data_IF_443353180480
#
_entry.id   IF_443353180480
#
_cell.length_a   1.000
_cell.length_b   1.000
_cell.length_c   1.000
_cell.angle_alpha   90.00
_cell.angle_beta   90.00
_cell.angle_gamma   90.00
#
_symmetry.space_group_name_H-M   'P 1'
#
loop_
_entity.id
_entity.type
_entity.pdbx_description
1 polymer ?
#
# COMPACT_ATOMS: atom_id res chain seq x y z
N UNK A 1 48.31 -5.68 -30.09
CA UNK A 1 46.79 -5.32 -29.65
C UNK A 1 46.92 -6.25 -28.38
N UNK A 2 47.08 -6.68 -27.58
CA UNK A 2 47.31 -7.35 -26.07
C UNK A 2 45.90 -7.51 -25.73
N UNK A 3 45.63 -9.28 -25.44
CA UNK A 3 44.40 -9.69 -25.53
C UNK A 3 43.97 -9.01 -23.67
N UNK A 4 44.84 -7.93 -23.04
CA UNK A 4 44.53 -7.23 -21.95
C UNK A 4 43.51 -5.91 -22.60
N UNK A 5 44.14 -5.66 -23.51
CA UNK A 5 43.05 -4.24 -23.72
C UNK A 5 41.60 -4.92 -24.56
N UNK A 6 41.23 -6.27 -25.21
CA UNK A 6 40.63 -6.35 -25.57
C UNK A 6 39.47 -6.65 -24.11
N UNK A 7 39.98 -7.37 -23.28
CA UNK A 7 38.94 -7.58 -22.43
C UNK A 7 38.75 -6.74 -21.13
N UNK A 8 39.24 -5.14 -21.26
CA UNK A 8 39.20 -3.82 -20.57
C UNK A 8 38.11 -3.34 -21.64
N UNK A 9 38.11 -3.61 -22.82
CA UNK A 9 36.85 -2.81 -23.57
C UNK A 9 35.59 -3.73 -23.63
N UNK A 10 35.58 -4.92 -22.98
CA UNK A 10 34.21 -5.98 -23.20
C UNK A 10 33.92 -5.13 -21.78
N UNK A 11 34.16 -4.90 -20.73
CA UNK A 11 33.96 -4.86 -19.36
C UNK A 11 32.42 -3.75 -19.33
N UNK A 12 31.93 -2.47 -20.30
CA UNK A 12 31.04 -2.54 -20.04
C UNK A 12 30.04 -2.65 -20.65
N UNK A 13 29.64 -3.86 -21.20
CA UNK A 13 28.74 -4.74 -22.18
C UNK A 13 27.86 -5.40 -21.21
N UNK A 14 28.64 -5.94 -19.88
CA UNK A 14 28.04 -6.85 -18.93
C UNK A 14 27.00 -6.21 -17.94
N UNK A 15 27.17 -4.60 -17.85
CA UNK A 15 26.08 -4.11 -17.12
C UNK A 15 24.66 -3.66 -17.63
N UNK A 16 23.94 -4.88 -17.45
CA UNK A 16 22.64 -4.82 -17.64
C UNK A 16 22.35 -4.30 -16.21
N UNK A 17 21.60 -3.04 -15.91
CA UNK A 17 20.85 -2.57 -15.19
C UNK A 17 19.54 -3.54 -14.74
N UNK A 18 19.51 -4.43 -14.18
CA UNK A 18 18.48 -5.27 -13.50
C UNK A 18 17.47 -4.16 -12.94
N UNK A 19 16.69 -3.77 -13.65
CA UNK A 19 15.38 -2.91 -13.03
C UNK A 19 14.76 -3.64 -12.52
N UNK A 20 14.43 -3.72 -11.07
CA UNK A 20 13.31 -4.52 -10.44
C UNK A 20 11.79 -4.00 -10.87
N UNK A 21 10.85 -4.71 -11.46
CA UNK A 21 9.93 -3.88 -11.57
C UNK A 21 8.98 -3.93 -10.50
N UNK A 22 8.43 -2.32 -10.68
CA UNK A 22 8.08 -1.26 -9.61
C UNK A 22 6.81 -1.10 -10.03
N UNK A 23 6.00 -0.52 -9.05
CA UNK A 23 4.56 0.38 -9.55
C UNK A 23 5.60 1.96 -10.17
N UNK A 24 4.95 1.95 -11.66
CA UNK A 24 5.43 3.22 -12.16
C UNK A 24 4.87 4.49 -11.73
N UNK A 25 5.57 5.25 -11.52
CA UNK A 25 5.48 6.64 -11.09
C UNK A 25 4.13 7.19 -11.97
N UNK A 26 3.03 7.60 -11.34
CA UNK A 26 2.19 8.41 -11.54
C UNK A 26 2.43 10.07 -11.41
N UNK A 27 1.99 10.48 -11.98
CA UNK A 27 2.27 11.95 -11.77
C UNK A 27 0.28 12.86 -11.36
N UNK A 28 0.40 13.53 -11.05
CA UNK A 28 -0.66 14.21 -10.18
C UNK A 28 -0.89 15.77 -10.48
N UNK A 29 -1.98 15.97 -11.20
CA UNK A 29 -2.48 17.69 -10.98
C UNK A 29 -3.30 18.23 -9.53
N UNK A 30 -3.30 19.03 -9.61
CA UNK A 30 -3.80 19.67 -8.54
C UNK A 30 -5.42 19.65 -8.11
N UNK A 31 -6.18 18.86 -7.62
CA UNK A 31 -7.59 18.61 -7.37
C UNK A 31 -7.68 17.51 -8.02
N UNK A 32 -6.70 17.04 -8.82
CA UNK A 32 -7.17 15.33 -8.90
C UNK A 32 -7.26 14.34 -7.58
N UNK A 33 -8.13 13.32 -8.16
CA UNK A 33 -8.83 12.57 -6.60
C UNK A 33 -7.98 11.31 -7.17
N UNK A 34 -6.86 11.24 -5.94
CA UNK A 34 -6.29 9.88 -5.47
C UNK A 34 -7.15 8.92 -4.60
N UNK A 35 -6.97 7.75 -5.01
CA UNK A 35 -7.39 6.20 -4.09
C UNK A 35 -6.52 6.12 -3.03
N UNK A 36 -7.24 5.94 -2.13
CA UNK A 36 -6.12 5.42 -0.81
C UNK A 36 -6.42 4.31 -0.89
N UNK A 37 -5.47 3.36 -1.09
CA UNK A 37 -4.86 2.28 -0.75
C UNK A 37 -4.60 1.51 0.58
N UNK A 38 -4.54 0.43 1.49
CA UNK A 38 -4.56 -0.14 2.68
C UNK A 38 -3.53 -1.64 2.48
N UNK A 39 -2.79 -1.90 3.26
CA UNK A 39 -2.26 -3.22 3.30
C UNK A 39 -3.06 -4.05 4.20
N UNK A 40 -2.29 -5.22 5.01
CA UNK A 40 -2.41 -5.87 6.14
C UNK A 40 -2.35 -5.74 7.46
N UNK A 41 -3.30 -5.66 8.18
CA UNK A 41 -3.22 -4.79 9.60
C UNK A 41 -1.80 -5.89 10.45
N UNK A 42 -1.48 -5.04 10.60
CA UNK A 42 0.43 -5.32 11.63
C UNK A 42 -0.11 -5.36 12.85
N UNK A 43 0.84 -6.09 13.78
CA UNK A 43 0.75 -5.82 15.40
C UNK A 43 2.35 -5.78 15.94
N UNK A 44 3.14 -4.85 16.79
CA UNK A 44 4.04 -5.16 17.14
C UNK A 44 3.87 -6.34 18.42
N UNK A 45 3.47 -6.79 18.86
CA UNK A 45 2.60 -7.44 19.91
C UNK A 45 2.25 -9.21 19.36
N UNK A 46 1.57 -9.04 18.22
CA UNK A 46 1.47 -10.08 17.56
C UNK A 46 2.53 -10.48 16.01
N UNK A 47 2.71 -11.64 15.95
CA UNK A 47 3.42 -12.03 14.15
C UNK A 47 1.95 -12.36 13.10
N UNK A 48 0.77 -11.94 13.84
CA UNK A 48 0.10 -12.63 12.53
C UNK A 48 -0.84 -11.64 11.72
N UNK A 49 -0.46 -11.03 10.47
CA UNK A 49 -1.62 -10.15 9.77
C UNK A 49 -2.69 -10.26 9.64
N UNK A 50 -3.25 -9.47 9.51
CA UNK A 50 -4.80 -9.55 9.02
C UNK A 50 -5.62 -8.93 8.02
N UNK A 51 -6.12 -9.35 6.86
CA UNK A 51 -6.68 -8.35 5.95
C UNK A 51 -7.32 -7.53 6.36
N UNK A 52 -7.30 -6.14 5.77
CA UNK A 52 -8.01 -5.49 6.10
C UNK A 52 -9.69 -5.41 6.44
N UNK A 53 -10.18 -6.22 5.50
CA UNK A 53 -11.96 -6.44 5.25
C UNK A 53 -11.83 -7.50 6.21
N UNK A 54 -11.16 -8.35 6.43
CA UNK A 54 -11.55 -8.70 8.02
C UNK A 54 -12.31 -8.39 9.07
N UNK A 55 -12.43 -6.92 8.65
CA UNK A 55 -12.84 -6.39 9.84
C UNK A 55 -14.01 -5.04 9.17
N UNK A 56 -14.72 -4.67 9.94
CA UNK A 56 -15.89 -3.61 9.61
C UNK A 56 -15.35 -2.07 8.97
N UNK A 57 -14.33 -1.95 8.33
CA UNK A 57 -14.72 -1.13 7.42
C UNK A 57 -15.03 -0.67 6.43
N UNK A 58 -15.42 0.65 6.31
CA UNK A 58 -15.63 0.99 4.83
C UNK A 58 -15.33 0.44 3.57
N UNK A 59 -15.84 -0.49 2.74
CA UNK A 59 -15.65 -0.85 1.74
C UNK A 59 -16.08 0.06 0.39
N UNK A 60 -15.21 -0.10 -0.29
CA UNK A 60 -15.43 0.77 -1.68
C UNK A 60 -16.90 0.17 -2.53
N UNK A 61 -17.52 1.14 -2.60
CA UNK A 61 -18.68 1.14 -3.06
C UNK A 61 -18.58 0.01 -5.16
N UNK A 62 -17.65 0.67 -5.60
CA UNK A 62 -17.53 -0.20 -6.74
C UNK A 62 -16.48 -1.42 -6.66
N UNK A 63 -16.68 -1.61 -5.00
CA UNK A 63 -16.03 -3.05 -5.04
C UNK A 63 -14.32 -3.43 -4.72
N UNK A 64 -13.83 -4.12 -3.92
CA UNK A 64 -12.17 -3.77 -3.36
C UNK A 64 -11.23 -4.11 -5.13
N UNK A 65 -10.36 -3.59 -5.23
CA UNK A 65 -9.71 -3.72 -5.89
C UNK A 65 -8.45 -3.98 -5.72
N UNK A 66 -7.44 -4.75 -6.07
CA UNK A 66 -6.21 -5.47 -5.97
C UNK A 66 -5.52 -4.12 -6.83
N UNK A 67 -4.85 -3.66 -6.13
CA UNK A 67 -3.31 -2.51 -6.18
C UNK A 67 -2.42 -3.12 -6.38
N UNK A 68 -1.49 -2.11 -7.40
CA UNK A 68 -0.20 -2.68 -7.94
C UNK A 68 0.11 -3.30 -6.44
N UNK A 69 1.32 -4.26 -6.58
CA UNK A 69 2.15 -4.25 -5.70
C UNK A 69 3.62 -4.62 -5.75
N UNK A 70 4.69 -4.07 -5.43
CA UNK A 70 5.94 -4.32 -5.41
C UNK A 70 6.34 -6.15 -4.90
N UNK A 71 7.74 -6.64 -5.86
CA UNK A 71 7.95 -7.85 -5.27
C UNK A 71 8.31 -7.81 -3.85
N UNK A 72 8.58 -6.89 -3.39
CA UNK A 72 8.88 -6.94 -1.26
C UNK A 72 7.47 -7.17 -1.07
N UNK A 73 5.82 -6.64 -1.22
CA UNK A 73 4.83 -6.58 -0.50
C UNK A 73 4.93 -8.07 -0.88
N UNK A 74 4.93 -9.06 -2.43
CA UNK A 74 4.30 -10.04 -2.48
C UNK A 74 5.08 -11.15 -1.42
N UNK A 75 6.51 -10.64 -0.88
CA UNK A 75 6.91 -11.76 -0.63
C UNK A 75 7.06 -11.43 0.77
N UNK A 76 6.66 -10.57 1.30
CA UNK A 76 5.87 -10.27 3.04
C UNK A 76 4.91 -11.14 3.04
N UNK A 77 3.64 -11.41 1.99
CA UNK A 77 2.48 -11.47 2.05
C UNK A 77 1.61 -10.59 2.31
N UNK A 78 2.19 -9.18 2.13
CA UNK A 78 1.27 -8.14 1.88
C UNK A 78 0.24 -8.42 1.18
N UNK A 79 -0.98 -7.70 1.32
CA UNK A 79 -2.27 -7.60 0.26
C UNK A 79 -2.44 -5.91 0.10
N UNK A 80 -1.79 -5.39 -1.03
CA UNK A 80 -2.67 -4.10 -1.52
C UNK A 80 -4.28 -4.03 -1.92
N UNK A 81 -4.39 -3.39 -1.17
CA UNK A 81 -6.09 -3.09 -1.76
C UNK A 81 -6.83 -1.95 -1.69
N UNK A 82 -7.70 -1.24 -2.63
CA UNK A 82 -8.39 -0.11 -2.56
C UNK A 82 -9.33 0.31 -1.61
N UNK A 83 -8.98 1.26 -0.87
CA UNK A 83 -9.95 1.63 0.27
C UNK A 83 -11.02 2.20 -0.76
N UNK A 84 -12.39 2.81 0.29
CA UNK A 84 -13.02 3.89 -0.58
C UNK A 84 -13.22 4.84 0.01
N UNK A 85 -11.60 5.72 0.48
CA UNK A 85 -11.32 6.61 0.59
C UNK A 85 -10.84 7.42 -0.58
N UNK A 86 -11.01 8.83 -1.21
CA UNK A 86 -10.73 9.76 -2.00
C UNK A 86 -10.16 10.82 -1.46
N UNK A 87 -8.95 11.42 -1.41
CA UNK A 87 -7.91 12.68 -1.15
C UNK A 87 -8.53 13.14 -2.61
N UNK A 88 -8.24 14.36 -2.49
CA UNK A 88 -7.60 15.26 -3.74
C UNK A 88 -6.45 15.74 -3.28
N UNK A 89 -5.38 16.47 -4.16
CA UNK A 89 -4.18 16.38 -4.65
C UNK A 89 -4.26 17.72 -4.73
N UNK A 90 -3.43 18.37 -3.52
CA UNK A 90 -3.17 19.80 -3.43
C UNK A 90 -4.31 20.50 -2.71
N UNK A 91 -5.18 19.92 -2.22
CA UNK A 91 -6.52 20.52 -2.22
C UNK A 91 -6.69 20.00 -0.10
N UNK A 92 -6.45 21.42 0.64
CA UNK A 92 -6.93 21.66 2.27
C UNK A 92 -8.27 20.65 2.67
N UNK A 93 -8.51 20.05 2.99
CA UNK A 93 -9.72 20.14 3.67
C UNK A 93 -9.33 19.42 5.01
N UNK A 94 -10.67 20.49 5.92
CA UNK A 94 -10.52 19.95 7.05
C UNK A 94 -11.85 19.20 7.47
N UNK A 95 -11.61 18.20 8.43
CA UNK A 95 -12.60 17.24 9.08
C UNK A 95 -13.83 16.75 7.94
N UNK A 96 -13.49 16.39 7.19
CA UNK A 96 -14.49 15.85 5.91
C UNK A 96 -14.83 14.12 6.53
N UNK A 97 -15.89 14.09 6.41
CA UNK A 97 -16.56 12.44 7.03
C UNK A 97 -16.51 11.77 5.52
N UNK A 98 -15.13 10.65 5.64
CA UNK A 98 -15.40 10.22 4.14
C UNK A 98 -16.19 9.04 4.45
N UNK A 99 -16.68 8.39 5.22
CA UNK A 99 -17.35 7.25 5.47
C UNK A 99 -17.78 7.37 7.17
N UNK A 100 -19.72 6.56 7.17
CA UNK A 100 -20.19 6.56 8.39
C UNK A 100 -20.42 5.12 8.11
N UNK A 101 -20.32 4.04 9.02
CA UNK A 101 -21.21 2.50 9.71
C UNK A 101 -21.31 1.93 10.35
N UNK A 102 -22.72 1.61 10.72
CA UNK A 102 -23.23 0.90 12.38
C UNK A 102 -22.47 -0.33 12.71
N UNK A 103 -21.43 -0.58 13.61
CA UNK A 103 -21.47 -1.74 14.10
C UNK A 103 -21.78 -2.70 15.30
N UNK A 104 -22.14 -3.78 14.72
CA UNK A 104 -22.40 -4.63 15.69
C UNK A 104 -21.95 -4.82 17.11
N UNK A 105 -22.55 -5.87 18.65
CA UNK A 105 -21.43 -5.47 19.34
C UNK A 105 -20.19 -6.08 19.72
N UNK A 106 -20.85 -7.57 18.57
CA UNK A 106 -19.13 -8.79 18.44
C UNK A 106 -18.27 -7.77 17.66
N UNK A 107 -18.46 -6.96 16.44
CA UNK A 107 -17.38 -5.85 15.32
C UNK A 107 -16.59 -5.37 16.39
N UNK A 108 -17.72 -4.26 17.12
CA UNK A 108 -16.89 -3.79 18.11
C UNK A 108 -16.15 -4.25 19.51
N UNK A 109 -16.08 -5.37 19.69
CA UNK A 109 -15.19 -6.61 20.68
C UNK A 109 -14.20 -7.28 20.02
N UNK A 110 -14.44 -7.20 18.21
CA UNK A 110 -13.01 -7.55 17.39
C UNK A 110 -12.30 -6.07 17.52
N UNK A 111 -12.64 -4.86 17.22
CA UNK A 111 -12.06 -3.95 17.11
C UNK A 111 -11.25 -3.46 18.01
N UNK A 112 -11.98 -3.66 19.74
CA UNK A 112 -11.01 -3.56 20.84
C UNK A 112 -10.06 -4.64 20.83
N UNK A 113 -10.41 -5.59 20.80
CA UNK A 113 -8.75 -6.82 20.46
C UNK A 113 -7.96 -6.11 19.86
N UNK A 114 -8.39 -5.62 18.86
CA UNK A 114 -7.15 -4.99 17.45
C UNK A 114 -6.43 -3.95 18.45
N UNK A 115 -7.12 -3.23 19.24
CA UNK A 115 -6.61 -2.47 19.94
C UNK A 115 -5.34 -2.66 20.84
N UNK A 116 -6.40 -3.34 21.72
CA UNK A 116 -5.56 -4.13 22.76
C UNK A 116 -4.07 -4.52 22.64
N UNK A 117 -4.35 -5.14 20.91
CA UNK A 117 -2.87 -6.27 20.48
C UNK A 117 -2.03 -4.87 19.58
N UNK A 118 -2.43 -3.75 20.00
CA UNK A 118 -1.71 -3.04 19.07
C UNK A 118 -1.97 -2.66 17.69
N UNK A 119 -2.78 -3.42 16.91
CA UNK A 119 -2.73 -3.66 15.59
C UNK A 119 -2.53 -2.03 15.00
N UNK A 120 -1.61 -2.03 13.69
CA UNK A 120 -1.69 -0.71 12.81
C UNK A 120 -2.38 -0.45 11.94
N UNK A 121 -3.06 0.18 11.21
CA UNK A 121 -3.66 0.04 9.97
C UNK A 121 -2.59 1.22 9.18
N UNK A 122 -2.04 0.38 8.06
CA UNK A 122 -1.23 1.33 7.02
C UNK A 122 -2.45 1.75 5.71
N UNK A 123 -2.35 3.17 5.89
CA UNK A 123 -2.83 3.51 4.80
C UNK A 123 -2.19 4.81 3.67
N UNK A 124 -1.98 3.77 2.21
CA UNK A 124 -0.95 4.54 1.44
C UNK A 124 -1.96 5.20 0.52
N UNK A 125 -1.45 6.73 0.05
CA UNK A 125 -1.76 7.62 -0.96
C UNK A 125 -0.64 7.00 -2.31
N UNK A 126 -0.87 6.42 -3.08
CA UNK A 126 -0.09 6.82 -4.29
C UNK A 126 0.84 6.15 -4.46
N UNK A 127 0.77 4.69 -3.35
CA UNK A 127 1.61 3.51 -3.14
C UNK A 127 2.95 4.14 -2.33
N UNK A 128 2.42 5.12 -1.68
CA UNK A 128 3.40 5.81 -0.15
C UNK A 128 2.71 5.86 1.06
N UNK A 129 3.17 4.96 1.89
CA UNK A 129 2.50 5.24 3.73
C UNK A 129 2.73 6.70 3.64
N UNK A 130 1.24 7.10 4.25
CA UNK A 130 1.53 8.13 4.64
C UNK A 130 1.73 8.45 5.75
#
# INVERSE_FOLDING_TARGET
MTISSILLLLLPLITTSFYLPGVAPQSWNDGDSVTVSTDSLTSPKTRLPYDYYDFPFCRPKIGIVAMGETLGEIFAGMRVESTGYKVKMAVDTNCEVLCEMDMKKEEVLKIKKLIDDQYVVNLMVSGRIC
#
